data_IF_003104944043
#
_entry.id   IF_003104944043
#
_cell.length_a   1.000
_cell.length_b   1.000
_cell.length_c   1.000
_cell.angle_alpha   90.00
_cell.angle_beta   90.00
_cell.angle_gamma   90.00
#
_symmetry.space_group_name_H-M   'P 1'
#
loop_
_entity.id
_entity.type
_entity.pdbx_description
1 polymer ?
#
# COMPACT_ATOMS: atom_id res chain seq x y z
N UNK A 1 8.05 -10.32 -9.43
CA UNK A 1 8.51 -9.46 -8.42
C UNK A 1 7.25 -8.89 -8.09
N UNK A 2 7.06 -9.00 -6.44
CA UNK A 2 5.55 -8.82 -6.15
C UNK A 2 5.48 -7.26 -5.50
N UNK A 3 4.66 -7.14 -5.81
CA UNK A 3 4.18 -5.62 -5.80
C UNK A 3 3.13 -5.48 -4.38
N UNK A 4 3.47 -4.07 -3.53
CA UNK A 4 2.51 -3.64 -1.99
C UNK A 4 1.01 -3.67 -3.10
N UNK A 5 0.16 -4.43 -2.47
CA UNK A 5 -1.41 -4.41 -2.73
C UNK A 5 -1.95 -4.61 -2.11
N UNK A 6 -3.38 -4.48 -2.22
CA UNK A 6 -4.55 -4.44 -1.05
C UNK A 6 -5.67 -5.14 -2.29
N UNK A 7 -6.19 -6.32 -1.51
CA UNK A 7 -7.53 -7.42 -1.79
C UNK A 7 -8.54 -6.45 -0.90
N UNK A 8 -9.96 -6.26 -1.57
CA UNK A 8 -10.78 -6.40 -0.70
C UNK A 8 -11.80 -7.32 -1.65
N UNK A 9 -12.58 -8.12 -0.98
CA UNK A 9 -13.53 -9.02 -2.06
C UNK A 9 -14.98 -7.84 -2.00
N UNK A 10 -15.56 -8.30 -2.84
CA UNK A 10 -16.84 -7.46 -3.02
C UNK A 10 -17.70 -7.71 -1.88
N UNK A 11 -18.62 -6.60 -1.39
CA UNK A 11 -19.44 -6.87 -0.08
C UNK A 11 -20.65 -7.84 -1.02
N UNK A 12 -21.26 -7.74 -1.96
CA UNK A 12 -22.13 -8.37 -2.77
C UNK A 12 -21.62 -8.75 -4.20
N UNK A 13 -21.69 -10.26 -3.47
CA UNK A 13 -20.68 -10.83 -4.68
C UNK A 13 -21.56 -11.12 -5.81
N UNK A 14 -20.89 -10.68 -7.26
CA UNK A 14 -21.49 -10.76 -8.45
C UNK A 14 -20.65 -11.24 -9.36
N UNK A 15 -20.46 -12.21 -10.63
CA UNK A 15 -19.41 -12.31 -11.43
C UNK A 15 -19.37 -11.39 -12.48
N UNK A 16 -18.88 -10.01 -11.68
CA UNK A 16 -18.18 -9.11 -12.02
C UNK A 16 -16.82 -8.99 -12.12
N UNK A 17 -16.45 -8.35 -13.01
CA UNK A 17 -14.18 -8.76 -13.17
C UNK A 17 -13.96 -7.96 -12.14
N UNK A 18 -12.80 -7.85 -11.82
CA UNK A 18 -11.83 -7.45 -10.39
C UNK A 18 -11.84 -6.37 -10.88
N UNK A 19 -11.39 -5.05 -10.34
CA UNK A 19 -10.97 -3.95 -10.68
C UNK A 19 -9.34 -3.52 -10.23
N UNK A 20 -8.77 -3.29 -11.06
CA UNK A 20 -7.64 -2.91 -9.96
C UNK A 20 -6.62 -1.34 -10.31
N UNK A 21 -6.80 -0.98 -9.05
CA UNK A 21 -6.53 0.33 -8.97
C UNK A 21 -4.96 0.85 -8.80
N UNK A 22 -4.83 1.36 -9.59
CA UNK A 22 -3.37 2.02 -9.68
C UNK A 22 -2.89 3.49 -9.82
N UNK A 23 -2.47 4.31 -8.37
CA UNK A 23 -2.40 5.55 -8.59
C UNK A 23 -1.57 5.88 -9.20
N UNK A 24 -1.40 7.46 -9.30
CA UNK A 24 -0.84 8.31 -10.16
C UNK A 24 1.04 8.48 -9.04
N UNK A 25 1.70 9.41 -9.84
CA UNK A 25 2.92 9.51 -9.81
C UNK A 25 3.07 10.48 -7.83
N UNK A 26 3.48 9.90 -7.09
CA UNK A 26 4.06 10.28 -6.02
C UNK A 26 2.79 10.12 -4.88
N UNK A 27 1.73 9.13 -5.58
CA UNK A 27 0.87 8.47 -4.97
C UNK A 27 1.32 7.04 -3.80
N UNK A 28 -0.07 6.52 -3.20
CA UNK A 28 0.05 5.83 -2.37
C UNK A 28 -1.49 4.60 -2.36
N UNK A 29 -1.64 3.79 -1.86
CA UNK A 29 -2.81 2.76 -2.18
C UNK A 29 -3.96 3.63 -1.33
N UNK A 30 -3.86 4.81 -0.58
CA UNK A 30 -5.19 5.06 -0.16
C UNK A 30 -5.55 6.77 -0.67
N UNK A 31 -5.14 6.92 -2.30
CA UNK A 31 -5.10 7.73 -3.15
C UNK A 31 -6.59 7.61 -3.81
N UNK A 32 -6.53 6.69 -4.06
CA UNK A 32 -8.01 6.05 -5.11
C UNK A 32 -9.23 5.44 -4.07
N UNK A 33 -8.94 5.57 -2.61
CA UNK A 33 -9.63 4.66 -1.80
C UNK A 33 -11.06 5.51 -1.86
N UNK A 34 -11.46 6.45 -2.44
CA UNK A 34 -12.82 6.97 -2.52
C UNK A 34 -13.37 6.64 -3.82
N UNK A 35 -12.70 5.89 -4.95
CA UNK A 35 -13.61 5.25 -6.19
C UNK A 35 -13.53 3.27 -5.20
N UNK A 36 -12.41 3.17 -4.55
CA UNK A 36 -12.60 1.40 -4.03
C UNK A 36 -13.67 1.52 -3.20
N UNK A 37 -14.17 2.37 -2.28
CA UNK A 37 -15.40 2.46 -1.54
C UNK A 37 -16.58 2.53 -2.44
N UNK A 38 -16.76 2.87 -3.07
CA UNK A 38 -17.79 2.72 -4.21
C UNK A 38 -17.68 1.93 -5.06
N UNK A 39 -17.10 0.92 -6.01
CA UNK A 39 -17.09 -0.17 -6.27
C UNK A 39 -16.89 -1.25 -5.69
N UNK A 40 -16.04 -1.09 -4.40
CA UNK A 40 -16.46 -2.62 -3.69
C UNK A 40 -17.95 -3.48 -3.26
N UNK A 41 -19.07 -2.30 -3.64
CA UNK A 41 -20.28 -2.69 -3.10
C UNK A 41 -20.67 -4.36 -4.37
N UNK A 42 -20.04 -4.23 -5.13
CA UNK A 42 -20.31 -5.21 -6.49
C UNK A 42 -19.11 -6.01 -7.23
N UNK A 43 -18.09 -5.36 -7.19
CA UNK A 43 -16.60 -5.56 -7.69
C UNK A 43 -15.78 -5.91 -6.25
N UNK A 44 -14.34 -6.85 -6.76
CA UNK A 44 -13.65 -6.92 -6.30
C UNK A 44 -12.63 -6.58 -6.41
N UNK A 45 -11.78 -5.41 -5.74
CA UNK A 45 -10.93 -4.32 -5.73
C UNK A 45 -9.32 -4.73 -5.46
N UNK A 46 -8.76 -4.42 -6.41
CA UNK A 46 -6.94 -5.20 -5.91
C UNK A 46 -6.53 -3.31 -5.83
N UNK A 47 -6.38 -2.59 -4.94
CA UNK A 47 -5.59 -1.08 -4.73
C UNK A 47 -3.64 -1.89 -4.71
N UNK A 48 -3.10 -1.31 -5.54
CA UNK A 48 -1.20 -1.37 -6.21
C UNK A 48 -0.79 -0.68 -5.96
N UNK A 49 0.34 -0.09 -5.20
CA UNK A 49 1.61 0.40 -5.19
C UNK A 49 2.21 0.12 -6.29
N UNK A 50 2.80 1.40 -7.18
CA UNK A 50 3.45 1.13 -7.94
C UNK A 50 5.30 0.93 -7.30
N UNK A 51 6.24 0.40 -8.26
CA UNK A 51 7.41 0.02 -7.56
C UNK A 51 8.13 1.72 -7.25
N UNK A 52 8.88 1.85 -6.18
CA UNK A 52 9.28 2.63 -5.03
C UNK A 52 8.03 3.78 -4.92
N UNK A 53 6.77 3.54 -4.77
CA UNK A 53 5.90 4.64 -4.83
C UNK A 53 5.02 3.59 -3.45
N UNK A 54 4.71 4.85 -2.42
CA UNK A 54 4.10 4.42 -0.85
C UNK A 54 4.91 4.36 -0.29
N UNK A 55 4.84 3.66 1.13
CA UNK A 55 5.23 3.92 2.60
C UNK A 55 6.69 3.55 2.79
N UNK A 56 7.97 4.03 2.60
CA UNK A 56 9.02 3.58 2.80
C UNK A 56 8.45 2.82 4.29
N UNK A 57 8.70 1.78 5.14
CA UNK A 57 8.91 1.22 6.27
C UNK A 57 10.04 2.59 7.52
N UNK A 58 9.16 3.09 8.08
CA UNK A 58 10.44 3.79 8.65
C UNK A 58 11.17 3.38 8.92
N UNK A 59 12.49 3.30 8.73
CA UNK A 59 13.89 2.72 9.43
C UNK A 59 13.92 2.83 10.64
N UNK A 60 13.66 1.66 11.77
CA UNK A 60 13.59 1.71 12.73
C UNK A 60 14.87 2.04 13.33
N UNK A 61 14.87 3.69 13.62
CA UNK A 61 16.36 4.64 14.31
C UNK A 61 17.09 3.68 15.27
N UNK A 62 17.01 2.43 15.96
CA UNK A 62 17.60 1.85 17.04
C UNK A 62 18.73 1.27 16.88
N UNK A 63 19.51 0.89 15.66
CA UNK A 63 20.67 0.42 15.26
C UNK A 63 21.81 1.58 15.05
N UNK A 64 22.12 2.26 15.88
CA UNK A 64 23.16 3.46 16.13
C UNK A 64 24.10 3.00 16.48
N UNK A 65 25.07 2.40 16.53
CA UNK A 65 25.81 1.59 17.34
C UNK A 65 26.74 2.95 17.94
N UNK A 66 26.52 2.85 19.50
CA UNK A 66 27.19 3.40 20.12
C UNK A 66 28.70 3.43 20.09
N UNK A 67 29.46 4.78 19.24
CA UNK A 67 31.06 4.93 19.18
C UNK A 67 31.69 5.36 20.75
N UNK A 68 32.34 4.62 21.30
CA UNK A 68 32.83 5.21 22.75
C UNK A 68 33.09 6.51 23.28
N UNK A 69 32.86 6.89 23.91
CA UNK A 69 33.84 7.81 25.32
C UNK A 69 34.60 6.58 25.78
N UNK A 70 36.14 7.19 25.35
CA UNK A 70 37.17 6.25 26.03
C UNK A 70 37.21 7.34 27.18
N UNK A 71 38.40 7.15 28.06
CA UNK A 71 39.40 8.11 28.68
C UNK A 71 38.90 8.70 29.87
N UNK A 72 38.89 9.15 30.90
CA UNK A 72 39.69 9.16 32.31
C UNK A 72 39.57 8.77 33.42
#
# INVERSE_FOLDING_TARGET
>A
MKLNSRAQSAQNPHNHSPIVLVHGLFGSLDNLGILARDLIADHDIVQVDMRNHGFVAAVARDDLPRHGAGSA
#
